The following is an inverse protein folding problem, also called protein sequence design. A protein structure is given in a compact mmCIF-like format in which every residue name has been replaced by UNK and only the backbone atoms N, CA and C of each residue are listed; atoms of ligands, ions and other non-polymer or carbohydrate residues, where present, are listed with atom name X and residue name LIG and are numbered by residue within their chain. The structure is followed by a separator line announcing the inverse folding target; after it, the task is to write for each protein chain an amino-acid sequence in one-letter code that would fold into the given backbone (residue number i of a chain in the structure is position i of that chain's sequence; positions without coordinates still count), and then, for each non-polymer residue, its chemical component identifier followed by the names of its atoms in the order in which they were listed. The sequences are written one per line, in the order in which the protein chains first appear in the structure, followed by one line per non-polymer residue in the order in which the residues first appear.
data_IF_337371210040
#
_entry.id   IF_337371210040
#
_cell.length_a   1.000
_cell.length_b   1.000
_cell.length_c   1.000
_cell.angle_alpha   90.00
_cell.angle_beta   90.00
_cell.angle_gamma   90.00
#
_symmetry.space_group_name_H-M   'P 1'
#
loop_
_entity.id
_entity.type
_entity.pdbx_description
1 polymer ?
#
# COMPACT_ATOMS: atom_id res chain seq x y z
N UNK A 1 -7.78 -2.61 -4.16
CA UNK A 1 -6.64 -2.58 -5.16
C UNK A 1 -7.30 -1.69 -6.48
N UNK A 2 -8.19 -2.98 -7.05
CA UNK A 2 -9.00 -2.49 -8.99
C UNK A 2 -9.29 -1.40 -8.61
N UNK A 3 -10.35 -1.29 -7.38
CA UNK A 3 -11.02 0.59 -7.59
C UNK A 3 -9.96 1.34 -8.00
N UNK A 4 -8.88 1.36 -7.46
CA UNK A 4 -8.10 2.65 -7.61
C UNK A 4 -7.12 2.34 -8.29
N UNK A 5 -6.32 1.27 -8.80
CA UNK A 5 -5.48 0.68 -9.96
C UNK A 5 -6.27 1.16 -10.94
N UNK A 6 -6.23 2.61 -11.54
CA UNK A 6 -6.42 2.98 -12.48
C UNK A 6 -6.04 2.44 -13.87
N UNK A 7 -4.27 2.76 -14.15
CA UNK A 7 -3.48 1.80 -15.21
C UNK A 7 -4.07 0.55 -15.06
N UNK A 8 -4.52 0.02 -14.18
CA UNK A 8 -4.67 -1.51 -14.51
C UNK A 8 -3.34 -2.62 -14.91
N UNK A 9 -2.68 -2.23 -14.17
CA UNK A 9 -0.71 -2.69 -14.14
C UNK A 9 -1.05 -3.73 -12.68
N UNK A 10 -2.01 -3.99 -12.26
CA UNK A 10 -1.77 -4.57 -10.84
C UNK A 10 -1.41 -4.25 -9.93
N UNK A 11 -0.80 -3.05 -9.65
CA UNK A 11 0.22 -2.63 -8.70
C UNK A 11 -0.71 -1.00 -8.68
N UNK A 12 -0.59 -0.52 -7.17
CA UNK A 12 -0.94 1.22 -7.08
C UNK A 12 0.63 2.66 -7.15
N UNK A 13 0.65 2.91 -7.91
CA UNK A 13 1.49 3.94 -8.03
C UNK A 13 1.25 5.16 -7.07
N UNK A 14 2.14 5.75 -7.02
CA UNK A 14 1.69 7.19 -6.15
C UNK A 14 0.80 8.17 -6.08
N UNK A 15 0.71 8.14 -7.50
CA UNK A 15 -0.49 9.17 -7.85
C UNK A 15 -1.84 7.97 -7.86
N UNK A 16 -1.98 6.98 -7.66
CA UNK A 16 -2.92 5.90 -7.53
C UNK A 16 -3.52 6.14 -6.00
N UNK A 17 -2.19 6.06 -5.51
CA UNK A 17 -2.22 5.95 -3.88
C UNK A 17 -2.73 7.46 -3.33
N UNK A 18 -1.79 9.11 -3.78
CA UNK A 18 -2.53 9.83 -3.42
C UNK A 18 -4.12 10.26 -3.61
N UNK A 19 -4.24 9.55 -5.00
CA UNK A 19 -5.89 9.59 -5.40
C UNK A 19 -6.72 8.80 -4.43
N UNK A 20 -6.50 7.70 -3.66
CA UNK A 20 -7.04 6.60 -2.70
C UNK A 20 -7.27 7.15 -2.05
N UNK A 21 -6.35 7.75 -1.30
CA UNK A 21 -6.34 8.55 0.25
C UNK A 21 -7.12 10.12 -0.09
N UNK A 22 -6.97 10.35 -0.99
CA UNK A 22 -8.09 11.64 -1.10
C UNK A 22 -9.86 10.83 -0.89
N UNK A 23 -10.04 10.04 -1.67
CA UNK A 23 -11.38 9.45 -1.74
C UNK A 23 -11.29 9.22 -0.34
N UNK A 24 -10.30 8.59 0.37
CA UNK A 24 -10.73 8.13 1.66
C UNK A 24 -11.14 9.18 2.86
N UNK A 25 -10.73 10.42 1.84
CA UNK A 25 -10.82 11.42 3.03
C UNK A 25 -9.59 11.48 4.33
N UNK A 26 -8.85 11.24 3.90
CA UNK A 26 -7.13 10.83 4.79
C UNK A 26 -5.92 11.45 3.94
N UNK A 27 -6.05 12.67 2.98
CA UNK A 27 -4.68 13.27 2.16
C UNK A 27 -4.11 13.74 2.76
N UNK A 28 -2.99 12.72 2.38
CA UNK A 28 -1.70 12.45 2.90
C UNK A 28 -0.44 13.86 1.96
N UNK A 29 0.62 13.81 2.71
CA UNK A 29 1.85 14.77 2.03
C UNK A 29 2.55 13.88 0.81
N UNK A 30 2.80 14.22 -0.04
CA UNK A 30 3.68 13.69 -0.87
C UNK A 30 4.57 12.76 -0.01
N UNK A 31 5.19 13.35 0.77
CA UNK A 31 6.49 12.35 1.25
C UNK A 31 5.80 11.40 2.24
N UNK A 32 4.58 11.44 3.01
CA UNK A 32 3.99 10.83 3.74
C UNK A 32 3.72 9.49 2.80
N UNK A 33 3.33 9.76 1.80
CA UNK A 33 2.85 8.69 0.93
C UNK A 33 3.91 8.28 0.01
N UNK A 34 4.97 8.77 -0.22
CA UNK A 34 6.34 8.13 -0.25
C UNK A 34 7.16 7.47 0.86
N UNK A 35 6.96 7.41 2.32
CA UNK A 35 7.00 6.59 2.98
C UNK A 35 5.91 5.45 3.12
N UNK A 36 4.60 5.48 2.83
CA UNK A 36 4.24 4.99 2.50
C UNK A 36 4.18 3.51 2.10
N UNK A 37 4.58 4.01 0.82
CA UNK A 37 5.33 2.96 -0.33
C UNK A 37 6.57 2.08 0.05
N UNK A 38 7.69 3.18 0.32
CA UNK A 38 8.48 2.83 1.02
C UNK A 38 8.51 1.51 1.99
N UNK A 39 7.40 1.61 2.92
CA UNK A 39 7.46 0.44 4.13
C UNK A 39 6.37 -0.02 3.62
N UNK A 40 6.29 -0.93 2.29
CA UNK A 40 5.85 -1.96 2.02
C UNK A 40 6.15 -2.31 0.51
N UNK A 41 7.16 -1.77 -0.21
CA UNK A 41 7.43 -2.32 -1.46
C UNK A 41 8.69 -2.78 -0.99
N UNK A 42 8.54 -4.21 -1.04
CA UNK A 42 9.79 -4.82 -1.11
C UNK A 42 10.84 -5.16 -2.11
N UNK A 43 10.19 -5.50 -3.18
CA UNK A 43 10.83 -5.64 -4.67
C UNK A 43 11.20 -3.80 -5.21
N UNK A 44 11.27 -2.89 -4.48
CA UNK A 44 12.06 -1.51 -4.83
C UNK A 44 11.64 -0.78 -6.18
N UNK A 45 10.13 -1.62 -6.77
CA UNK A 45 9.56 -0.80 -8.12
C UNK A 45 9.61 0.54 -7.58
N UNK A 46 9.22 0.87 -6.33
CA UNK A 46 8.17 2.47 -6.34
C UNK A 46 6.48 2.17 -6.35
N UNK A 47 6.15 0.85 -6.21
CA UNK A 47 4.73 0.87 -6.23
C UNK A 47 4.46 -0.01 -5.42
N UNK A 48 3.19 -0.58 -5.03
CA UNK A 48 2.44 -1.43 -4.30
C UNK A 48 1.68 -2.59 -4.98
N UNK A 49 2.34 -3.59 -5.15
CA UNK A 49 1.47 -5.17 -5.69
C UNK A 49 0.41 -5.48 -4.46
N UNK A 50 -0.31 -6.13 -5.34
CA UNK A 50 -1.38 -7.19 -4.34
C UNK A 50 -0.75 -7.44 -3.68
N UNK A 51 0.70 -8.80 -3.60
CA UNK A 51 1.38 -9.43 -3.34
C UNK A 51 1.50 -8.76 -1.79
N UNK A 52 2.77 -7.79 -2.26
CA UNK A 52 3.28 -6.74 -0.89
C UNK A 52 1.89 -6.36 0.21
N UNK A 53 0.97 -5.84 -0.30
CA UNK A 53 0.17 -5.50 0.25
C UNK A 53 -0.82 -6.13 1.48
N UNK A 54 -0.57 -7.29 0.80
CA UNK A 54 -1.24 -8.97 1.28
C UNK A 54 -0.09 -8.97 2.27
N UNK A 55 0.89 -9.33 2.32
CA UNK A 55 2.20 -9.89 2.99
C UNK A 55 2.42 -8.90 4.37
N UNK A 56 2.05 -7.64 4.15
CA UNK A 56 2.09 -6.76 5.13
C UNK A 56 0.98 -6.90 6.23
N UNK A 57 -0.86 -7.05 5.62
CA UNK A 57 -1.79 -7.33 6.72
C UNK A 57 -1.59 -8.73 7.09
N UNK A 58 -1.03 -10.03 6.65
CA UNK A 58 -0.90 -11.24 6.66
C UNK A 58 0.27 -11.39 8.15
N UNK A 59 1.44 -10.35 8.30
CA UNK A 59 2.19 -10.16 8.81
C UNK A 59 1.82 -9.44 10.35
N UNK A 60 1.07 -8.52 9.69
CA UNK A 60 0.02 -7.43 10.73
C UNK A 60 -0.67 -8.27 11.43
N UNK A 61 -1.07 -9.81 11.06
CA UNK A 61 -2.12 -10.03 12.00
C UNK A 61 -1.26 -11.58 12.10
N UNK A 62 -0.44 -11.65 11.97
CA UNK A 62 0.49 -12.93 12.93
C UNK A 62 1.18 -12.58 14.10
N UNK A 63 1.70 -11.36 14.65
CA UNK A 63 1.69 -10.82 15.87
C UNK A 63 0.73 -11.07 16.94
N UNK A 64 0.00 -11.59 16.93
CA UNK A 64 -1.27 -11.75 17.89
C UNK A 64 -1.42 -13.36 18.18
N UNK A 65 -0.71 -14.32 17.54
CA UNK A 65 -0.40 -15.87 17.58
C UNK A 65 0.64 -16.63 18.63
N UNK A 66 1.78 -15.07 19.17
CA UNK A 66 2.35 -16.17 20.06
C UNK A 66 1.88 -16.57 21.13
N UNK A 67 0.82 -17.98 21.23
CA UNK A 67 0.33 -19.24 21.78
C UNK A 67 0.97 -19.03 23.25
N UNK A 68 -0.03 -18.20 23.53
CA UNK A 68 -0.38 -18.13 25.15
C UNK A 68 -1.06 -19.52 25.49
#
# INVERSE_FOLDING_TARGET
MERYDTGKDGSIDLMELKLMMEKLGAPQTHLGLKNMIKEVDEDFDGKLSFRETLEQQLESRGEWFDGS
#
